data_IF_469833143103
#
_entry.id   IF_469833143103
#
_cell.length_a   1.000
_cell.length_b   1.000
_cell.length_c   1.000
_cell.angle_alpha   90.00
_cell.angle_beta   90.00
_cell.angle_gamma   90.00
#
_symmetry.space_group_name_H-M   'P 1'
#
loop_
_entity.id
_entity.type
_entity.pdbx_description
1 polymer ?
#
# COMPACT_ATOMS: atom_id res chain seq x y z
N UNK A 1 29.96 -6.98 2.96
CA UNK A 1 29.21 -8.04 3.34
C UNK A 1 28.78 -8.86 2.64
N UNK A 2 28.85 -10.07 3.21
CA UNK A 2 28.44 -11.43 1.83
C UNK A 2 27.29 -11.14 1.59
N UNK A 3 27.23 -11.33 -0.10
CA UNK A 3 26.17 -11.04 -0.67
C UNK A 3 25.01 -12.43 -0.57
N UNK A 4 25.33 -13.46 0.54
CA UNK A 4 24.45 -14.27 1.49
C UNK A 4 24.20 -13.57 2.64
N UNK A 5 24.86 -13.05 3.28
CA UNK A 5 23.82 -12.00 4.15
C UNK A 5 23.42 -11.22 4.32
N UNK A 6 23.59 -10.41 2.89
CA UNK A 6 22.32 -9.30 2.02
C UNK A 6 21.07 -9.94 2.03
N UNK A 7 21.06 -11.47 1.86
CA UNK A 7 19.92 -12.00 0.84
C UNK A 7 18.68 -12.59 2.24
N UNK A 8 19.58 -13.43 3.18
CA UNK A 8 19.09 -13.78 4.65
C UNK A 8 18.21 -12.56 5.11
N UNK A 9 19.53 -11.19 5.29
CA UNK A 9 18.56 -10.02 6.04
C UNK A 9 17.48 -8.98 5.21
N UNK A 10 17.48 -9.66 4.17
CA UNK A 10 16.17 -8.64 3.29
C UNK A 10 15.01 -9.58 3.34
N UNK A 11 15.12 -10.64 3.48
CA UNK A 11 13.89 -11.59 3.23
C UNK A 11 13.25 -10.84 4.57
N UNK A 12 12.39 -10.33 4.60
CA UNK A 12 11.31 -9.30 5.35
C UNK A 12 10.75 -10.58 6.13
N UNK A 13 11.34 -11.08 7.32
CA UNK A 13 10.56 -11.54 8.38
C UNK A 13 9.91 -10.35 9.17
N UNK A 14 8.81 -10.77 9.32
CA UNK A 14 7.98 -9.61 10.20
C UNK A 14 8.29 -9.02 11.23
N UNK A 15 9.23 -8.40 11.44
CA UNK A 15 9.31 -7.88 12.82
C UNK A 15 10.87 -7.06 12.74
N UNK A 16 10.64 -5.99 13.42
CA UNK A 16 12.35 -4.85 13.71
C UNK A 16 13.33 -5.85 14.39
N UNK A 17 12.80 -6.48 15.23
CA UNK A 17 13.93 -7.70 16.47
C UNK A 17 14.31 -8.49 16.03
N UNK A 18 13.69 -9.23 14.78
CA UNK A 18 14.72 -10.46 13.91
C UNK A 18 15.87 -9.46 13.15
N UNK A 19 15.43 -8.65 12.59
CA UNK A 19 16.53 -7.78 11.65
C UNK A 19 17.92 -7.29 12.48
N UNK A 20 17.25 -6.69 13.76
CA UNK A 20 18.18 -6.23 14.59
C UNK A 20 19.20 -7.46 15.62
N UNK A 21 18.59 -8.53 15.53
CA UNK A 21 18.92 -9.61 16.36
C UNK A 21 20.08 -10.40 15.42
N UNK A 22 19.75 -10.60 13.91
CA UNK A 22 20.73 -10.69 13.12
C UNK A 22 21.71 -10.26 12.98
N UNK A 23 21.59 -9.14 12.85
CA UNK A 23 22.73 -7.83 12.77
C UNK A 23 23.68 -8.36 13.68
N UNK A 24 23.31 -8.09 15.60
CA UNK A 24 24.06 -7.75 16.29
C UNK A 24 24.77 -8.97 16.54
N UNK A 25 24.28 -10.61 16.28
CA UNK A 25 24.26 -11.69 15.96
C UNK A 25 25.73 -11.70 15.06
N UNK A 26 25.59 -11.68 14.17
CA UNK A 26 26.55 -11.09 13.12
C UNK A 26 27.93 -10.21 13.04
N UNK A 27 27.58 -9.12 13.82
CA UNK A 27 28.74 -8.47 14.08
C UNK A 27 29.60 -8.72 15.66
N UNK A 28 28.67 -9.16 16.78
CA UNK A 28 29.24 -10.26 17.29
C UNK A 28 30.37 -10.89 17.38
N UNK A 29 29.51 -12.09 15.84
CA UNK A 29 30.71 -13.41 15.42
C UNK A 29 32.06 -12.83 14.77
N UNK A 30 31.83 -11.44 14.45
CA UNK A 30 33.11 -10.86 14.11
C UNK A 30 34.16 -10.29 14.80
N UNK A 31 33.15 -9.53 15.61
CA UNK A 31 34.67 -9.32 17.02
C UNK A 31 35.21 -10.54 18.06
N UNK A 32 34.51 -11.39 17.98
CA UNK A 32 34.88 -12.72 19.12
C UNK A 32 36.00 -13.47 17.92
N UNK A 33 35.99 -13.93 16.97
CA UNK A 33 36.32 -14.73 15.69
C UNK A 33 37.21 -14.11 14.64
N UNK A 34 37.43 -12.73 14.48
CA UNK A 34 37.87 -11.95 13.81
C UNK A 34 37.17 -12.70 11.97
N UNK A 35 35.73 -13.44 11.70
CA UNK A 35 35.70 -14.02 10.54
C UNK A 35 34.20 -13.57 10.66
N UNK A 36 33.35 -14.08 9.43
CA UNK A 36 31.89 -13.67 9.28
C UNK A 36 31.20 -15.03 9.74
N UNK A 37 29.93 -15.18 10.49
CA UNK A 37 29.23 -16.25 10.69
C UNK A 37 29.33 -17.60 9.27
N UNK A 38 29.19 -18.56 9.78
CA UNK A 38 28.91 -19.37 8.62
C UNK A 38 27.56 -19.70 7.69
N UNK A 39 27.05 -19.40 7.19
CA UNK A 39 25.75 -19.33 6.57
C UNK A 39 23.99 -20.45 7.66
N UNK A 40 24.94 -21.41 8.29
CA UNK A 40 24.40 -22.79 8.74
C UNK A 40 23.82 -21.73 10.23
N UNK A 41 24.69 -20.92 10.49
CA UNK A 41 24.73 -20.37 11.66
C UNK A 41 23.44 -18.94 12.09
N UNK A 42 23.59 -18.22 11.15
CA UNK A 42 22.74 -17.54 10.22
C UNK A 42 21.60 -18.25 10.09
N UNK A 43 21.16 -18.79 9.61
CA UNK A 43 19.64 -19.79 9.37
C UNK A 43 19.20 -20.28 10.66
N UNK A 44 20.10 -21.01 11.74
CA UNK A 44 19.98 -21.27 12.76
C UNK A 44 19.26 -19.82 13.74
N UNK A 45 20.19 -18.83 13.81
CA UNK A 45 19.70 -17.52 14.47
C UNK A 45 18.26 -16.76 13.93
N UNK A 46 18.08 -16.99 12.36
CA UNK A 46 17.21 -16.56 12.02
C UNK A 46 15.82 -17.66 12.36
N UNK A 47 16.18 -18.34 12.60
CA UNK A 47 14.60 -19.31 12.97
C UNK A 47 14.64 -19.25 14.24
N UNK A 48 15.38 -18.97 14.71
CA UNK A 48 15.13 -18.80 16.70
C UNK A 48 14.62 -17.67 17.00
N UNK A 49 14.99 -16.85 16.11
CA UNK A 49 14.02 -15.21 16.07
C UNK A 49 12.88 -14.74 15.41
N UNK A 50 12.45 -16.36 14.69
CA UNK A 50 11.55 -16.42 13.69
C UNK A 50 9.65 -16.10 15.23
N UNK A 51 9.39 -15.52 15.05
CA UNK A 51 7.69 -15.25 15.30
C UNK A 51 6.95 -16.39 15.11
N UNK A 52 6.52 -16.85 13.59
CA UNK A 52 5.64 -17.59 13.19
C UNK A 52 6.56 -19.17 12.32
N UNK A 53 5.28 -20.09 12.29
CA UNK A 53 5.93 -21.59 12.03
C UNK A 53 6.47 -20.70 10.26
N UNK A 54 5.73 -20.14 9.58
CA UNK A 54 5.66 -19.46 8.09
C UNK A 54 7.13 -18.75 8.05
N UNK A 55 7.63 -18.31 9.36
CA UNK A 55 8.78 -17.12 8.85
C UNK A 55 9.42 -18.78 9.00
N UNK A 56 9.61 -19.74 9.71
CA UNK A 56 10.45 -20.95 9.48
C UNK A 56 10.22 -21.36 8.96
N UNK A 57 9.57 -21.72 8.08
CA UNK A 57 9.49 -21.85 6.75
C UNK A 57 9.79 -21.85 5.87
N UNK A 58 10.06 -20.17 5.52
CA UNK A 58 10.58 -19.30 4.65
C UNK A 58 11.88 -19.74 4.61
N UNK A 59 12.82 -19.47 6.30
CA UNK A 59 14.27 -19.53 6.17
C UNK A 59 14.42 -20.86 5.98
N UNK A 60 14.04 -21.93 6.12
CA UNK A 60 14.34 -23.18 6.05
C UNK A 60 14.52 -23.38 4.41
N UNK A 61 13.36 -23.31 3.38
CA UNK A 61 13.27 -23.15 1.88
C UNK A 61 14.59 -22.01 1.68
N UNK A 62 15.00 -20.69 1.90
CA UNK A 62 15.96 -20.25 1.58
C UNK A 62 17.53 -20.94 1.70
N UNK A 63 17.87 -21.50 3.09
CA UNK A 63 18.87 -22.39 3.09
C UNK A 63 19.10 -23.30 2.27
N UNK A 64 17.87 -24.04 2.18
CA UNK A 64 18.06 -25.10 0.75
C UNK A 64 18.37 -25.06 -0.47
N UNK A 65 17.74 -23.46 -0.62
CA UNK A 65 17.80 -22.99 -1.94
C UNK A 65 19.50 -22.39 -2.28
N UNK A 66 20.15 -21.64 -0.96
CA UNK A 66 20.98 -21.67 -1.14
C UNK A 66 22.46 -22.38 -1.55
N UNK A 67 22.41 -23.46 -0.22
CA UNK A 67 22.80 -24.64 -0.27
C UNK A 67 23.00 -25.45 -1.30
N UNK A 68 21.70 -25.40 -2.45
CA UNK A 68 21.97 -25.66 -3.61
C UNK A 68 22.60 -24.99 -4.84
N UNK A 69 22.62 -23.71 -4.87
CA UNK A 69 23.27 -23.09 -5.67
C UNK A 69 24.75 -22.72 -5.36
N UNK A 70 25.23 -23.16 -4.19
CA UNK A 70 26.54 -23.24 -3.56
C UNK A 70 27.64 -24.57 -3.84
N UNK A 71 26.47 -25.47 -4.58
CA UNK A 71 27.16 -26.66 -4.96
C UNK A 71 27.52 -27.86 -3.68
N UNK A 72 27.12 -27.91 -2.35
CA UNK A 72 27.30 -28.16 -1.31
C UNK A 72 25.95 -29.41 -1.58
N UNK A 73 26.02 -30.56 -2.08
CA UNK A 73 25.44 -31.54 -1.92
C UNK A 73 25.27 -31.81 -0.26
N UNK A 74 23.81 -32.09 0.60
CA UNK A 74 23.97 -32.61 1.50
C UNK A 74 22.77 -33.96 0.74
N UNK A 75 23.68 -35.11 1.24
CA UNK A 75 23.07 -36.27 0.37
C UNK A 75 21.43 -36.88 1.92
N UNK A 76 20.65 -36.14 1.14
CA UNK A 76 19.73 -36.11 1.51
C UNK A 76 18.16 -35.74 0.42
N UNK A 77 17.70 -37.07 0.70
CA UNK A 77 16.19 -37.40 -0.73
C UNK A 77 15.02 -36.46 0.01
N UNK A 78 15.53 -35.31 0.63
CA UNK A 78 13.90 -34.53 0.40
C UNK A 78 13.61 -33.75 -0.26
N UNK A 79 13.37 -34.22 -1.40
CA UNK A 79 12.75 -33.14 -3.03
C UNK A 79 12.59 -32.14 -2.22
N UNK A 80 13.16 -30.83 -2.33
CA UNK A 80 12.89 -29.51 -2.06
C UNK A 80 11.55 -29.20 -3.03
N UNK A 81 10.51 -28.81 -2.88
CA UNK A 81 9.58 -28.46 -3.15
C UNK A 81 9.72 -27.54 -4.79
N UNK A 82 9.02 -28.32 -5.68
CA UNK A 82 9.70 -27.91 -7.39
C UNK A 82 9.11 -25.92 -7.52
N UNK A 83 8.56 -26.28 -6.83
CA UNK A 83 8.41 -23.99 -6.44
C UNK A 83 8.48 -23.33 -5.75
N UNK A 84 9.72 -22.35 -5.70
CA UNK A 84 10.12 -21.51 -4.97
C UNK A 84 8.99 -20.63 -4.25
N UNK A 85 8.93 -21.00 -2.24
CA UNK A 85 7.71 -20.26 -2.00
C UNK A 85 7.63 -18.38 -2.83
N UNK A 86 8.59 -18.07 -3.19
CA UNK A 86 8.52 -16.86 -4.11
C UNK A 86 7.15 -16.65 -4.86
N UNK A 87 6.21 -18.36 -5.07
CA UNK A 87 5.25 -17.78 -5.44
C UNK A 87 4.70 -18.00 -4.28
N UNK A 88 4.53 -18.36 -3.19
CA UNK A 88 3.52 -18.09 -1.54
C UNK A 88 4.43 -16.42 -1.40
N UNK A 89 5.60 -15.92 -1.37
CA UNK A 89 5.79 -14.77 -1.03
C UNK A 89 4.98 -14.09 -1.89
N UNK A 90 5.08 -13.89 -3.31
CA UNK A 90 4.29 -13.04 -4.30
C UNK A 90 2.77 -13.55 -4.13
N UNK A 91 2.62 -15.06 -3.72
CA UNK A 91 1.16 -14.89 -3.56
C UNK A 91 0.57 -14.66 -2.55
N UNK A 92 1.86 -14.53 -1.00
CA UNK A 92 1.10 -14.06 -0.06
C UNK A 92 1.15 -12.28 0.02
N UNK A 93 2.31 -11.98 -0.69
CA UNK A 93 2.20 -10.16 -0.91
C UNK A 93 0.97 -10.12 -1.67
N UNK A 94 0.40 -10.69 -2.61
CA UNK A 94 -0.90 -11.13 -3.80
C UNK A 94 -2.22 -11.33 -2.69
N UNK A 95 -1.82 -12.55 -1.91
CA UNK A 95 -2.93 -12.60 -0.97
C UNK A 95 -2.85 -11.95 -0.08
N UNK A 96 -2.02 -10.88 1.04
CA UNK A 96 -2.41 -9.81 1.54
C UNK A 96 -2.63 -8.76 0.87
N UNK A 97 -2.49 -8.54 -0.90
CA UNK A 97 -3.52 -7.48 -1.07
C UNK A 97 -4.52 -7.88 -1.72
N UNK A 98 -4.40 -9.28 -2.16
CA UNK A 98 -5.81 -10.26 -2.47
C UNK A 98 -6.60 -10.72 -1.56
N UNK A 99 -6.44 -10.90 -0.14
CA UNK A 99 -7.04 -11.46 1.15
C UNK A 99 -7.54 -10.03 1.34
N UNK A 100 -7.38 -8.82 1.57
CA UNK A 100 -8.17 -7.75 1.48
C UNK A 100 -9.36 -7.79 0.82
N UNK A 101 -9.63 -8.53 -0.33
CA UNK A 101 -10.34 -8.87 -0.94
C UNK A 101 -11.18 -9.76 -0.88
N UNK A 102 -10.78 -11.16 0.06
CA UNK A 102 -11.29 -12.07 -0.02
C UNK A 102 -11.82 -12.73 1.57
N UNK A 103 -11.15 -11.55 2.51
CA UNK A 103 -11.97 -11.98 3.99
C UNK A 103 -13.49 -11.98 3.69
N UNK A 104 -14.20 -13.15 3.41
CA UNK A 104 -15.06 -13.51 3.99
C UNK A 104 -15.74 -13.28 5.12
N UNK A 105 -15.88 -12.09 5.29
CA UNK A 105 -16.83 -11.55 6.70
C UNK A 105 -15.59 -10.77 7.80
N UNK A 106 -13.99 -10.73 7.36
CA UNK A 106 -13.60 -9.49 7.90
C UNK A 106 -13.73 -8.04 7.63
N UNK A 107 -13.42 -7.18 9.04
CA UNK A 107 -12.88 -5.75 8.73
C UNK A 107 -11.86 -5.45 8.24
N UNK A 108 -11.24 -4.98 8.10
CA UNK A 108 -9.58 -4.63 8.24
C UNK A 108 -9.58 -3.42 7.90
N UNK A 109 -8.16 -2.92 8.37
CA UNK A 109 -7.88 -1.48 8.52
C UNK A 109 -6.16 -1.26 7.97
N UNK A 110 -6.23 -0.98 7.08
CA UNK A 110 -4.95 -1.13 6.20
C UNK A 110 -3.82 0.94 6.40
N UNK A 111 -2.97 0.83 7.62
CA UNK A 111 -2.25 2.05 6.91
C UNK A 111 -1.63 2.47 5.71
N UNK A 112 -1.10 3.19 4.88
CA UNK A 112 -0.38 3.44 4.25
C UNK A 112 0.40 4.87 4.08
N UNK A 113 1.76 5.00 4.64
CA UNK A 113 2.56 6.21 4.54
C UNK A 113 3.51 6.30 3.48
N UNK A 114 3.51 8.02 3.09
CA UNK A 114 3.79 8.65 2.36
C UNK A 114 5.11 9.82 2.52
N UNK A 115 6.32 10.00 2.16
CA UNK A 115 6.69 9.42 0.90
C UNK A 115 6.69 8.23 0.61
N UNK A 116 6.47 7.33 -0.46
CA UNK A 116 6.70 6.08 -0.76
C UNK A 116 6.34 5.95 -2.03
N UNK A 117 6.77 5.18 -2.84
CA UNK A 117 6.36 4.21 -4.15
C UNK A 117 5.28 3.87 -4.49
N UNK A 118 5.63 2.93 -3.34
CA UNK A 118 5.39 1.37 -3.08
C UNK A 118 3.77 2.04 -2.55
N UNK A 119 3.26 3.07 -1.46
CA UNK A 119 2.30 3.36 -1.29
C UNK A 119 1.88 3.95 -1.99
N UNK A 120 2.18 4.69 -3.02
CA UNK A 120 1.52 5.23 -4.03
C UNK A 120 1.04 4.28 -4.83
N UNK A 121 1.90 3.60 -5.44
CA UNK A 121 1.67 2.30 -6.40
C UNK A 121 0.57 1.52 -5.93
N UNK A 122 -0.22 1.21 -4.04
CA UNK A 122 -0.93 1.02 -3.99
C UNK A 122 -2.39 1.72 -3.94
N UNK A 123 -2.02 2.89 -3.34
CA UNK A 123 -2.95 3.92 -3.84
C UNK A 123 -3.86 4.54 -4.75
N UNK A 124 -2.69 4.53 -6.39
CA UNK A 124 -3.58 4.42 -7.45
C UNK A 124 -4.38 2.87 -8.12
N UNK A 125 -3.82 1.84 -7.57
CA UNK A 125 -4.38 0.77 -7.75
C UNK A 125 -5.57 0.37 -7.43
N UNK A 126 -5.58 0.90 -5.94
CA UNK A 126 -6.97 1.10 -5.32
C UNK A 126 -8.00 2.14 -6.33
N UNK A 127 -7.86 3.12 -6.82
CA UNK A 127 -8.47 4.17 -7.76
C UNK A 127 -8.69 3.31 -8.96
N UNK A 128 -7.11 2.40 -9.29
CA UNK A 128 -8.26 1.70 -10.74
C UNK A 128 -8.68 0.30 -10.69
N UNK A 129 -9.30 0.16 -10.03
CA UNK A 129 -9.66 -1.45 -9.48
C UNK A 129 -11.46 -0.78 -9.29
N UNK A 130 -11.69 0.56 -8.87
CA UNK A 130 -12.44 0.73 -9.32
C UNK A 130 -13.80 -0.28 -10.02
N UNK A 131 -15.20 -0.48 -9.98
CA UNK A 131 -15.92 -1.27 -11.13
C UNK A 131 -17.11 -0.54 -11.04
N UNK A 132 -17.72 0.10 -9.79
CA UNK A 132 -18.93 0.90 -10.04
C UNK A 132 -19.02 2.04 -10.01
N UNK A 133 -18.25 2.93 -8.66
CA UNK A 133 -18.23 3.99 -8.21
C UNK A 133 -17.24 4.66 -7.26
N UNK A 134 -16.49 5.98 -7.91
CA UNK A 134 -15.51 6.25 -7.35
C UNK A 134 -16.38 8.00 -6.68
N UNK A 135 -16.31 8.33 -5.59
CA UNK A 135 -16.91 9.82 -4.78
C UNK A 135 -15.96 10.15 -3.81
N UNK A 136 -15.24 11.09 -4.48
CA UNK A 136 -14.01 11.60 -4.38
C UNK A 136 -14.40 12.95 -3.17
N UNK A 137 -13.79 13.08 -2.20
CA UNK A 137 -13.67 14.54 -1.42
C UNK A 137 -12.98 14.93 -0.71
N UNK A 138 -11.84 15.69 -1.79
CA UNK A 138 -10.67 15.57 -1.73
C UNK A 138 -9.97 17.31 -1.54
N UNK A 139 -9.70 17.62 -0.68
CA UNK A 139 -9.71 19.52 -1.05
C UNK A 139 -8.47 20.07 -2.03
N UNK A 140 -7.63 19.36 -2.62
CA UNK A 140 -6.43 19.84 -4.02
C UNK A 140 -5.86 18.08 -4.41
N UNK A 141 -6.46 18.34 -5.58
CA UNK A 141 -5.83 17.59 -6.70
C UNK A 141 -4.96 18.06 -7.39
N UNK A 142 -3.26 17.51 -7.80
CA UNK A 142 -2.57 18.31 -8.88
C UNK A 142 -1.86 17.75 -9.03
N UNK A 143 -1.79 15.88 -9.07
CA UNK A 143 -0.92 15.17 -9.28
C UNK A 143 -1.61 14.54 -10.67
N UNK A 144 -1.10 15.15 -11.76
CA UNK A 144 -1.95 14.16 -13.03
C UNK A 144 -1.65 12.56 -13.24
N UNK A 145 -0.74 11.91 -12.37
CA UNK A 145 -1.09 10.64 -12.66
C UNK A 145 -2.07 10.13 -11.41
N UNK A 146 -2.37 10.82 -10.74
CA UNK A 146 -3.79 10.64 -9.88
C UNK A 146 -4.74 10.73 -10.75
N UNK A 147 -4.90 12.03 -10.95
CA UNK A 147 -6.19 12.80 -11.91
C UNK A 147 -6.58 11.49 -13.25
N UNK A 148 -5.47 10.96 -14.30
CA UNK A 148 -5.26 10.20 -15.04
C UNK A 148 -6.06 8.81 -14.45
N UNK A 149 -5.35 8.57 -13.27
CA UNK A 149 -6.22 7.02 -12.68
C UNK A 149 -7.74 7.34 -12.72
N UNK A 150 -8.04 8.40 -12.10
CA UNK A 150 -9.49 8.91 -12.05
C UNK A 150 -10.50 9.16 -13.40
N UNK A 151 -9.32 9.74 -14.45
CA UNK A 151 -10.78 9.85 -15.52
C UNK A 151 -10.06 8.58 -15.97
N UNK A 152 -9.86 7.68 -16.53
CA UNK A 152 -9.35 6.23 -16.84
C UNK A 152 -10.67 5.52 -16.51
N UNK A 153 -10.97 5.60 -14.76
CA UNK A 153 -11.95 4.67 -13.80
C UNK A 153 -13.19 5.12 -14.56
N UNK A 154 -13.41 6.38 -14.66
CA UNK A 154 -15.00 7.30 -15.75
C UNK A 154 -15.20 6.72 -17.33
N UNK A 155 -13.77 6.65 -18.20
CA UNK A 155 -14.10 6.19 -19.01
C UNK A 155 -13.90 4.39 -19.44
N UNK A 156 -14.10 4.00 -17.91
CA UNK A 156 -14.38 2.27 -18.42
C UNK A 156 -15.76 1.99 -17.69
N UNK A 157 -16.61 3.28 -17.32
CA UNK A 157 -17.67 3.27 -16.93
C UNK A 157 -18.01 3.18 -15.18
N UNK A 158 -17.05 3.72 -15.03
CA UNK A 158 -17.27 3.41 -13.56
C UNK A 158 -18.23 5.20 -13.20
N UNK A 159 -19.11 5.25 -12.01
CA UNK A 159 -19.59 6.47 -11.58
C UNK A 159 -18.49 6.86 -10.84
N UNK A 160 -17.70 8.23 -11.42
CA UNK A 160 -17.17 9.05 -10.71
C UNK A 160 -18.14 10.66 -10.27
N UNK A 161 -17.71 10.59 -9.23
CA UNK A 161 -18.06 12.02 -8.05
C UNK A 161 -17.01 13.13 -7.42
N UNK A 162 -16.88 14.08 -8.14
CA UNK A 162 -15.34 14.72 -6.88
C UNK A 162 -16.40 16.10 -6.36
N UNK A 163 -16.04 16.50 -5.12
CA UNK A 163 -16.06 17.35 -4.17
C UNK A 163 -14.87 17.86 -3.96
N UNK A 164 -14.74 19.34 -4.45
CA UNK A 164 -13.14 19.88 -3.74
C UNK A 164 -13.22 21.26 -3.31
N UNK A 165 -12.45 21.96 -3.03
CA UNK A 165 -12.20 23.62 -2.30
C UNK A 165 -12.61 23.85 -3.38
N UNK A 166 -13.13 25.25 -3.63
CA UNK A 166 -13.37 25.94 -4.35
C UNK A 166 -11.85 27.47 -4.63
N UNK A 167 -11.34 27.69 -3.62
CA UNK A 167 -10.14 28.53 -3.72
C UNK A 167 -8.98 27.18 -4.27
N UNK A 168 -8.79 25.93 -4.11
CA UNK A 168 -8.07 24.86 -4.75
C UNK A 168 -8.21 24.80 -5.93
N UNK A 169 -9.74 24.95 -6.67
CA UNK A 169 -9.92 24.98 -7.51
C UNK A 169 -9.23 25.65 -8.91
N UNK A 170 -8.89 26.63 -8.49
CA UNK A 170 -8.76 28.15 -9.37
C UNK A 170 -7.06 27.86 -9.04
N UNK A 171 -6.00 26.74 -8.48
CA UNK A 171 -4.89 27.49 -8.63
C UNK A 171 -4.38 26.80 -9.53
N UNK A 172 -3.07 27.31 -9.88
CA UNK A 172 -2.07 26.48 -11.08
C UNK A 172 -1.79 25.11 -10.92
N UNK A 173 -2.50 24.65 -11.72
CA UNK A 173 -2.30 22.75 -12.16
C UNK A 173 -3.59 21.93 -11.05
N UNK A 174 -4.22 22.80 -10.89
CA UNK A 174 -5.76 22.36 -10.26
C UNK A 174 -6.17 21.27 -11.36
N UNK A 175 -6.43 19.98 -10.89
CA UNK A 175 -7.00 19.38 -12.20
C UNK A 175 -8.50 19.07 -12.07
N UNK A 176 -9.25 19.72 -10.93
CA UNK A 176 -10.34 20.06 -10.99
C UNK A 176 -11.06 20.84 -12.08
N UNK A 177 -11.14 21.20 -12.61
CA UNK A 177 -11.51 22.31 -14.00
C UNK A 177 -11.36 20.81 -15.43
N UNK A 178 -10.34 19.86 -14.95
CA UNK A 178 -9.96 19.44 -16.33
C UNK A 178 -10.98 18.08 -15.89
N UNK A 179 -11.32 17.75 -14.63
CA UNK A 179 -12.77 16.68 -14.64
C UNK A 179 -13.70 17.22 -15.18
N UNK A 180 -14.19 18.26 -14.82
CA UNK A 180 -15.44 18.92 -15.16
C UNK A 180 -15.53 19.04 -16.76
N UNK A 181 -14.85 19.64 -16.94
CA UNK A 181 -14.99 20.15 -18.55
C UNK A 181 -14.33 19.51 -19.52
N UNK A 182 -13.20 18.77 -19.23
CA UNK A 182 -12.91 17.87 -20.16
C UNK A 182 -13.16 16.76 -20.30
N UNK A 183 -13.30 16.35 -19.42
CA UNK A 183 -13.67 14.41 -18.90
C UNK A 183 -15.22 14.29 -18.63
N UNK A 184 -16.44 15.18 -18.54
CA UNK A 184 -17.66 15.19 -18.12
C UNK A 184 -17.96 14.56 -16.56
N UNK A 185 -16.41 14.65 -15.62
CA UNK A 185 -17.02 14.24 -14.45
C UNK A 185 -17.86 15.15 -14.00
N UNK A 186 -19.19 14.59 -13.17
CA UNK A 186 -20.04 15.72 -11.84
C UNK A 186 -18.63 16.01 -11.07
N UNK A 187 -18.63 17.23 -11.21
CA UNK A 187 -17.41 18.09 -9.86
C UNK A 187 -18.28 19.39 -9.10
N UNK A 188 -18.22 19.52 -7.80
CA UNK A 188 -18.78 20.31 -7.15
C UNK A 188 -17.66 21.19 -6.20
N UNK A 189 -17.71 22.39 -6.16
CA UNK A 189 -17.16 23.24 -4.75
C UNK A 189 -17.99 23.43 -3.81
N UNK A 190 -17.31 23.68 -3.26
CA UNK A 190 -17.90 24.52 -1.57
C UNK A 190 -18.09 25.86 -1.53
N UNK A 191 -17.59 26.46 -2.27
CA UNK A 191 -18.37 27.77 -2.99
C UNK A 191 -18.34 29.13 -1.40
N UNK A 192 -17.29 28.40 -0.79
CA UNK A 192 -17.42 28.56 0.77
C UNK A 192 -16.22 29.73 1.28
N UNK A 193 -16.17 30.90 1.57
CA UNK A 193 -14.93 31.33 2.59
C UNK A 193 -14.44 30.56 3.68
N UNK A 194 -14.53 29.64 4.15
CA UNK A 194 -14.09 28.40 4.90
C UNK A 194 -13.73 26.77 3.72
N UNK A 195 -12.90 26.10 4.30
CA UNK A 195 -11.96 25.37 3.11
C UNK A 195 -13.42 23.69 3.40
N UNK A 196 -13.20 23.34 2.30
CA UNK A 196 -13.69 22.18 2.73
C UNK A 196 -12.42 21.06 2.33
N UNK A 197 -11.97 20.72 3.79
CA UNK A 197 -10.60 20.46 4.02
C UNK A 197 -10.19 18.75 4.27
N UNK A 198 -11.34 18.02 3.85
CA UNK A 198 -11.50 16.18 3.62
C UNK A 198 -10.28 15.85 2.78
N UNK A 199 -10.11 14.58 2.74
CA UNK A 199 -9.02 14.00 2.18
C UNK A 199 -9.28 12.74 1.96
N UNK A 200 -10.64 11.98 1.45
CA UNK A 200 -11.36 10.90 1.35
C UNK A 200 -11.81 10.32 0.11
N UNK A 201 -11.72 9.37 -0.45
CA UNK A 201 -12.45 8.96 -1.11
C UNK A 201 -13.36 7.19 -1.14
N UNK A 202 -14.63 7.28 -1.44
CA UNK A 202 -15.18 6.10 -1.42
C UNK A 202 -15.47 5.11 -2.70
N UNK A 203 -14.80 4.05 -2.43
CA UNK A 203 -14.72 2.90 -3.97
C UNK A 203 -15.91 1.92 -3.47
N UNK A 204 -16.56 1.53 -4.45
CA UNK A 204 -17.83 0.64 -4.75
C UNK A 204 -18.96 0.97 -3.64
N UNK A 205 -18.71 1.73 -2.67
CA UNK A 205 -19.78 1.71 -1.64
C UNK A 205 -19.01 0.47 -0.29
N UNK A 206 -17.78 0.48 -1.46
CA UNK A 206 -17.78 -0.96 -0.59
C UNK A 206 -16.52 -0.42 0.69
N UNK A 207 -15.50 0.11 0.15
CA UNK A 207 -13.87 0.48 0.55
C UNK A 207 -14.11 2.39 1.12
N UNK A 208 -13.37 2.79 1.78
CA UNK A 208 -13.04 4.16 1.95
C UNK A 208 -11.20 4.58 2.41
N UNK A 209 -11.02 5.24 1.82
CA UNK A 209 -9.34 5.92 2.14
C UNK A 209 -9.71 7.26 2.46
N UNK A 210 -8.61 7.64 3.62
CA UNK A 210 -9.18 8.30 4.24
C UNK A 210 -7.36 9.27 4.80
N UNK A 211 -7.14 10.06 5.27
CA UNK A 211 -5.97 10.57 6.19
C UNK A 211 -5.32 11.91 5.85
N UNK A 212 -4.41 12.09 5.92
CA UNK A 212 -3.88 13.79 5.64
C UNK A 212 -3.17 13.89 4.08
N UNK A 213 -3.48 12.89 3.54
CA UNK A 213 -2.76 12.87 2.17
C UNK A 213 -3.67 13.49 1.08
N UNK A 214 -3.35 14.92 0.83
CA UNK A 214 -3.59 15.97 -0.09
C UNK A 214 -3.26 15.15 -1.84
N UNK A 215 -3.75 14.91 -2.64
CA UNK A 215 -3.66 14.20 -3.82
C UNK A 215 -2.41 14.84 -4.95
N UNK A 216 -1.33 15.52 -4.19
CA UNK A 216 -0.38 16.23 -4.97
C UNK A 216 0.83 15.81 -5.07
N UNK A 217 1.55 15.84 -5.94
CA UNK A 217 3.17 15.78 -5.87
C UNK A 217 3.99 16.30 -5.00
N UNK A 218 3.26 17.46 -4.31
CA UNK A 218 4.11 18.17 -2.90
C UNK A 218 3.75 16.55 -1.99
N UNK A 219 2.27 16.23 -1.67
CA UNK A 219 2.22 15.12 -0.72
C UNK A 219 2.49 13.95 -0.97
N UNK A 220 2.99 13.72 -2.40
CA UNK A 220 3.54 12.36 -3.12
C UNK A 220 4.91 12.17 -2.68
N UNK A 221 5.92 13.04 -2.66
CA UNK A 221 7.35 13.18 -2.86
C UNK A 221 8.01 13.92 -1.72
N UNK A 222 7.21 14.51 -1.28
CA UNK A 222 8.35 15.81 -0.36
C UNK A 222 7.02 15.36 1.69
N UNK A 223 6.27 15.46 1.95
CA UNK A 223 5.35 15.75 2.85
C UNK A 223 5.54 14.31 3.83
N UNK A 224 5.11 13.94 5.06
CA UNK A 224 4.88 13.17 5.84
C UNK A 224 3.46 13.05 5.91
N UNK A 225 3.15 12.13 5.06
CA UNK A 225 1.20 11.79 5.16
C UNK A 225 0.76 10.22 5.29
N UNK A 226 -0.11 10.24 5.64
CA UNK A 226 -0.94 8.94 6.11
C UNK A 226 -2.00 8.65 4.68
N UNK A 227 -2.64 7.85 4.76
CA UNK A 227 -3.86 7.38 4.07
C UNK A 227 -4.27 6.23 5.00
N UNK A 228 -5.21 5.88 5.33
CA UNK A 228 -5.70 4.41 6.18
C UNK A 228 -7.26 4.04 5.25
N UNK A 229 -7.06 2.89 4.84
CA UNK A 229 -8.04 1.71 3.97
C UNK A 229 -8.76 1.44 4.60
N UNK A 230 -10.19 1.27 4.40
CA UNK A 230 -10.89 0.27 5.43
C UNK A 230 -12.16 -0.57 4.66
N UNK A 231 -12.49 -1.80 4.72
CA UNK A 231 -14.16 -2.50 4.35
C UNK A 231 -14.81 -1.99 5.61
N UNK A 232 -14.85 -1.43 6.65
CA UNK A 232 -15.59 -1.54 7.81
C UNK A 232 -16.91 -0.56 7.07
N UNK A 233 -17.58 -1.17 6.84
CA UNK A 233 -19.56 -1.15 6.69
C UNK A 233 -19.64 0.28 7.24
N UNK A 234 -19.48 0.14 9.19
CA UNK A 234 -20.09 1.59 9.40
C UNK A 234 -18.99 2.94 8.82
N UNK A 235 -18.12 2.53 8.36
CA UNK A 235 -17.11 3.49 8.18
C UNK A 235 -17.62 4.07 6.80
N UNK A 236 -17.64 2.95 6.09
CA UNK A 236 -17.96 3.54 4.81
C UNK A 236 -19.03 4.39 4.37
N UNK A 237 -20.10 3.68 5.30
CA UNK A 237 -21.75 4.24 5.16
C UNK A 237 -21.25 6.02 6.27
N UNK A 238 -20.53 5.77 7.44
CA UNK A 238 -20.45 7.26 7.31
C UNK A 238 -19.69 8.73 6.62
N UNK A 239 -18.84 7.83 6.11
CA UNK A 239 -18.41 8.99 5.13
C UNK A 239 -19.47 9.07 3.76
N UNK A 240 -19.97 8.35 3.90
CA UNK A 240 -20.97 8.05 2.16
C UNK A 240 -21.95 9.04 2.68
N UNK A 241 -22.63 9.21 3.69
CA UNK A 241 -23.54 10.20 4.32
C UNK A 241 -23.15 11.51 4.42
N UNK A 242 -21.99 11.65 5.02
CA UNK A 242 -21.30 12.97 4.81
C UNK A 242 -21.00 13.31 3.27
N UNK A 243 -20.85 12.58 2.68
CA UNK A 243 -20.15 12.55 0.89
C UNK A 243 -21.64 13.42 0.19
N UNK A 244 -22.45 12.46 0.55
CA UNK A 244 -24.05 12.91 -0.06
C UNK A 244 -24.49 13.98 0.95
N UNK A 245 -24.48 14.42 1.55
CA UNK A 245 -24.83 15.92 2.25
C UNK A 245 -23.60 16.94 1.92
N UNK A 246 -22.69 16.69 1.49
CA UNK A 246 -21.70 17.72 1.37
C UNK A 246 -21.82 17.71 -0.45
N UNK A 247 -22.73 16.57 -1.12
CA UNK A 247 -23.06 16.71 -2.67
C UNK A 247 -24.16 18.16 -2.60
N UNK A 248 -25.34 17.47 -2.05
CA UNK A 248 -26.50 18.11 -1.61
C UNK A 248 -26.12 19.54 -1.70
N UNK A 249 -25.64 20.10 -0.66
CA UNK A 249 -24.74 21.10 -0.27
C UNK A 249 -24.71 22.20 -1.01
N UNK A 250 -23.55 21.74 -2.00
CA UNK A 250 -22.69 22.39 -2.90
C UNK A 250 -23.63 22.43 -4.25
N UNK A 251 -24.80 21.84 -4.34
CA UNK A 251 -25.34 21.79 -6.08
C UNK A 251 -25.78 22.89 -6.63
N UNK A 252 -25.26 24.08 -5.69
CA UNK A 252 -25.17 25.23 -7.37
C UNK A 252 -24.02 25.34 -7.42
N UNK A 253 -22.85 24.88 -6.73
CA UNK A 253 -21.54 25.07 -7.47
C UNK A 253 -20.69 24.02 -8.17
N UNK A 254 -21.65 23.53 -9.12
CA UNK A 254 -20.92 22.72 -10.03
C UNK A 254 -20.56 23.57 -11.21
N UNK A 255 -19.12 22.72 -11.25
CA UNK A 255 -18.60 23.13 -12.41
C UNK A 255 -18.69 22.31 -13.79
#
# INVERSE_FOLDING_TARGET
MNAAYSSVVSVSIEGRTTHEQLTHTYESHIERHGSSPSLQQLFETARDAASSDQDRAVISWLETAIAKESGRDSDSDDEAPSTPPHHYLISHLKEHHDEHHKAKNGIFISPIFFPSEESYGNFIKTLSNAKKSLDICVFTITDNDTANAVIQAHERGVRVRIISDDDKAEDLGADVKRFARDNDIPTRVDGSPSHMHHKFAIIDDALVMTGSYNWTKGARYQNREDLCLTNSTKAVRAFKDEFEKLWDLFEEFQL
#
